data_IF_774772349807
#
_entry.id   IF_774772349807
#
_cell.length_a   1.000
_cell.length_b   1.000
_cell.length_c   1.000
_cell.angle_alpha   90.00
_cell.angle_beta   90.00
_cell.angle_gamma   90.00
#
_symmetry.space_group_name_H-M   'P 1'
#
loop_
_entity.id
_entity.type
_entity.pdbx_description
1 polymer ?
#
# COMPACT_ATOMS: atom_id res chain seq x y z
N UNK A 1 11.17 28.45 -14.00
CA UNK A 1 11.63 28.14 -12.63
C UNK A 1 10.65 27.03 -12.00
N UNK A 2 9.62 27.41 -11.52
CA UNK A 2 8.51 26.68 -11.00
C UNK A 2 8.00 25.28 -11.45
N UNK A 3 8.04 24.88 -12.79
CA UNK A 3 7.96 23.99 -14.02
C UNK A 3 9.20 22.88 -13.72
N UNK A 4 10.21 23.23 -13.53
CA UNK A 4 11.44 22.14 -13.20
C UNK A 4 11.11 21.81 -11.52
N UNK A 5 11.08 22.95 -10.43
CA UNK A 5 11.02 22.64 -9.14
C UNK A 5 9.56 21.13 -8.75
N UNK A 6 8.47 21.58 -9.94
CA UNK A 6 7.14 20.82 -10.05
C UNK A 6 7.83 19.47 -10.33
N UNK A 7 8.54 19.28 -11.43
CA UNK A 7 8.99 17.82 -12.31
C UNK A 7 9.87 17.38 -11.33
N UNK A 8 10.96 18.09 -10.50
CA UNK A 8 11.59 17.00 -9.27
C UNK A 8 11.29 16.98 -8.48
N UNK A 9 10.43 17.42 -7.95
CA UNK A 9 9.15 17.18 -6.44
C UNK A 9 8.03 16.19 -6.86
N UNK A 10 8.07 16.19 -8.28
CA UNK A 10 7.09 14.76 -8.32
C UNK A 10 8.37 13.51 -8.80
N UNK A 11 8.95 13.79 -9.22
CA UNK A 11 10.31 12.46 -9.78
C UNK A 11 10.70 12.24 -8.01
N UNK A 12 10.81 13.13 -6.79
CA UNK A 12 11.49 12.53 -5.86
C UNK A 12 10.28 12.15 -5.38
N UNK A 13 8.84 12.18 -5.35
CA UNK A 13 7.78 11.65 -4.66
C UNK A 13 7.62 10.25 -5.54
N UNK A 14 7.57 10.19 -6.53
CA UNK A 14 7.16 8.77 -7.18
C UNK A 14 8.02 8.03 -7.42
N UNK A 15 9.12 8.67 -7.70
CA UNK A 15 10.93 7.57 -8.01
C UNK A 15 10.47 6.75 -6.99
N UNK A 16 10.71 6.83 -6.27
CA UNK A 16 11.16 5.84 -4.75
C UNK A 16 10.12 5.05 -4.50
N UNK A 17 8.86 5.27 -4.92
CA UNK A 17 7.83 4.27 -4.72
C UNK A 17 7.23 3.21 -5.61
N UNK A 18 7.77 3.76 -7.03
CA UNK A 18 7.70 2.84 -8.07
C UNK A 18 8.35 1.44 -7.65
N UNK A 19 9.71 1.54 -7.55
CA UNK A 19 10.82 0.64 -7.14
C UNK A 19 10.25 -0.77 -5.59
N UNK A 20 9.81 0.41 -4.96
CA UNK A 20 9.17 -0.26 -3.68
C UNK A 20 7.96 -1.14 -3.60
N UNK A 21 6.99 -0.38 -4.10
CA UNK A 21 6.06 -1.06 -4.81
C UNK A 21 6.14 -2.67 -6.07
N UNK A 22 6.91 -2.44 -6.81
CA UNK A 22 7.83 -3.62 -7.69
C UNK A 22 8.48 -4.32 -6.48
N UNK A 23 9.08 -4.05 -5.54
CA UNK A 23 9.31 -4.90 -4.73
C UNK A 23 8.59 -5.73 -4.11
N UNK A 24 7.71 -5.28 -3.31
CA UNK A 24 5.97 -5.66 -2.29
C UNK A 24 5.61 -6.28 -3.57
N UNK A 25 5.68 -6.36 -4.47
CA UNK A 25 5.04 -7.62 -5.59
C UNK A 25 5.52 -8.56 -5.67
N UNK A 26 7.27 -8.08 -6.17
CA UNK A 26 7.98 -9.11 -6.30
C UNK A 26 8.13 -10.24 -5.24
N UNK A 27 8.08 -9.85 -3.92
CA UNK A 27 8.39 -10.33 -2.44
C UNK A 27 7.05 -11.23 -2.48
N UNK A 28 5.64 -10.48 -2.58
CA UNK A 28 4.59 -11.38 -2.63
C UNK A 28 4.44 -12.84 -3.58
N UNK A 29 5.04 -11.99 -5.12
CA UNK A 29 5.16 -13.40 -5.82
C UNK A 29 6.24 -14.38 -5.81
N UNK A 30 7.28 -14.06 -4.55
CA UNK A 30 7.90 -15.35 -4.63
C UNK A 30 7.97 -16.71 -4.21
N UNK A 31 6.68 -16.43 -3.15
CA UNK A 31 6.34 -17.55 -2.62
C UNK A 31 5.62 -18.50 -3.28
N UNK A 32 5.67 -19.04 -4.59
CA UNK A 32 4.79 -19.79 -5.22
C UNK A 32 5.61 -20.32 -6.59
N UNK A 33 6.73 -21.09 -6.24
CA UNK A 33 7.70 -21.63 -7.09
C UNK A 33 7.64 -23.16 -6.48
N UNK A 34 7.45 -24.50 -6.88
CA UNK A 34 7.05 -25.78 -6.70
C UNK A 34 6.24 -26.50 -5.93
N UNK A 35 5.50 -27.58 -6.46
CA UNK A 35 6.12 -28.24 -7.34
C UNK A 35 4.92 -28.71 -8.39
N UNK A 36 4.39 -28.86 -9.41
CA UNK A 36 3.71 -30.21 -10.09
C UNK A 36 4.09 -31.95 -9.63
N UNK A 37 3.66 -32.26 -9.12
CA UNK A 37 3.85 -33.68 -9.42
C UNK A 37 2.67 -34.40 -9.57
N UNK A 38 2.43 -34.96 -10.82
CA UNK A 38 0.98 -35.64 -10.35
C UNK A 38 1.09 -37.00 -9.98
N UNK A 39 0.25 -37.57 -9.19
CA UNK A 39 0.22 -38.96 -8.67
C UNK A 39 -0.72 -39.10 -7.80
N UNK A 40 -1.78 -39.95 -8.11
CA UNK A 40 -2.57 -41.01 -7.55
C UNK A 40 -3.80 -40.08 -6.26
N UNK A 41 -5.09 -40.49 -6.59
CA UNK A 41 -5.93 -40.15 -5.64
C UNK A 41 -6.36 -40.29 -4.30
N UNK A 42 -5.88 -39.60 -3.45
CA UNK A 42 -6.03 -39.63 -1.97
C UNK A 42 -6.34 -38.17 -1.32
N UNK A 43 -7.56 -38.00 -1.05
CA UNK A 43 -7.99 -36.81 -0.48
C UNK A 43 -6.44 -36.14 0.59
N UNK A 44 -5.91 -35.99 0.12
CA UNK A 44 -4.81 -35.19 1.54
C UNK A 44 -5.26 -33.87 1.25
N UNK A 45 -5.82 -34.12 2.83
CA UNK A 45 -5.84 -32.37 3.65
C UNK A 45 -4.95 -32.02 3.96
N UNK A 46 -4.56 -31.19 2.87
CA UNK A 46 -3.36 -30.34 2.60
C UNK A 46 -2.67 -30.12 4.46
N UNK A 47 -1.72 -30.79 4.74
CA UNK A 47 -1.08 -30.41 6.25
C UNK A 47 -0.25 -29.29 5.78
N UNK A 48 -0.54 -28.38 6.49
CA UNK A 48 -0.25 -26.63 6.60
C UNK A 48 0.84 -26.76 7.01
N UNK A 49 2.65 -26.58 6.97
CA UNK A 49 3.15 -27.00 7.69
C UNK A 49 3.03 -26.09 8.64
N UNK A 50 3.40 -26.62 10.13
CA UNK A 50 3.27 -25.78 11.28
C UNK A 50 4.06 -24.22 11.81
N UNK A 51 5.16 -24.21 10.77
CA UNK A 51 5.18 -22.92 10.51
C UNK A 51 4.59 -21.93 9.53
N UNK A 52 3.88 -22.38 8.63
CA UNK A 52 2.78 -21.73 8.08
C UNK A 52 1.65 -21.69 8.76
N UNK A 53 1.26 -22.30 9.80
CA UNK A 53 -0.16 -21.49 11.03
C UNK A 53 0.29 -20.62 12.08
N UNK A 54 1.74 -21.28 12.70
CA UNK A 54 2.49 -20.05 13.34
C UNK A 54 2.42 -18.63 12.99
N UNK A 55 2.35 -18.43 11.26
CA UNK A 55 2.37 -17.10 10.69
C UNK A 55 1.34 -16.31 10.54
N UNK A 56 -0.02 -16.95 10.45
CA UNK A 56 -1.33 -16.78 10.41
C UNK A 56 -1.86 -15.58 11.41
N UNK A 57 -1.49 -14.93 12.28
CA UNK A 57 -1.83 -13.76 12.96
C UNK A 57 -1.21 -12.85 12.20
N UNK A 58 0.25 -12.93 12.19
CA UNK A 58 0.73 -11.82 10.94
C UNK A 58 0.24 -11.67 9.95
N UNK A 59 -0.28 -12.48 8.90
CA UNK A 59 -0.48 -12.60 7.54
C UNK A 59 -1.92 -11.88 7.60
N UNK A 60 -2.84 -12.01 8.97
CA UNK A 60 -4.07 -11.48 8.79
C UNK A 60 -3.69 -10.08 9.03
N UNK A 61 -3.15 -9.44 9.97
CA UNK A 61 -2.24 -7.99 10.71
C UNK A 61 -2.18 -7.32 9.11
N UNK A 62 -1.26 -8.06 8.49
CA UNK A 62 -0.53 -7.54 7.31
C UNK A 62 -1.54 -7.37 5.84
N UNK A 63 -2.52 -8.17 5.87
CA UNK A 63 -3.59 -8.21 5.26
C UNK A 63 -4.79 -6.68 6.07
N UNK A 64 -4.95 -6.70 6.54
CA UNK A 64 -5.57 -5.37 7.41
C UNK A 64 -4.57 -4.32 7.25
N UNK A 65 -3.33 -4.12 7.29
CA UNK A 65 -2.69 -2.99 7.18
C UNK A 65 -2.94 -2.57 5.57
N UNK A 66 -2.75 -3.80 4.66
CA UNK A 66 -2.35 -3.33 3.42
C UNK A 66 -3.90 -2.77 2.73
N UNK A 67 -4.66 -3.06 3.45
CA UNK A 67 -6.13 -2.71 2.95
C UNK A 67 -6.15 -1.08 3.62
N UNK A 68 -5.68 -0.95 4.95
CA UNK A 68 -5.41 0.30 5.23
C UNK A 68 -5.07 1.16 4.64
N UNK A 69 -3.29 1.10 3.96
CA UNK A 69 -2.77 1.75 3.04
C UNK A 69 -3.48 1.87 1.51
N UNK A 70 -4.01 0.91 1.02
CA UNK A 70 -5.30 0.86 -0.07
C UNK A 70 -6.02 1.96 -0.05
N UNK A 71 -6.85 1.94 1.41
CA UNK A 71 -7.96 2.75 1.67
C UNK A 71 -7.13 4.40 1.47
N UNK A 72 -6.35 4.88 2.02
CA UNK A 72 -5.50 5.75 2.14
C UNK A 72 -5.30 6.66 0.77
N UNK A 73 -4.88 5.19 0.11
CA UNK A 73 -4.75 5.94 -1.50
C UNK A 73 -5.58 6.11 -2.31
N UNK A 74 -7.13 5.70 -2.12
CA UNK A 74 -8.13 6.10 -2.54
C UNK A 74 -8.53 7.12 -2.44
N UNK A 75 -8.58 7.71 -0.91
CA UNK A 75 -8.54 9.56 -0.12
C UNK A 75 -8.14 9.62 -1.15
N UNK A 76 -6.81 10.06 -0.88
CA UNK A 76 -5.79 11.27 -1.75
C UNK A 76 -6.29 11.18 -2.99
N UNK A 77 -6.53 9.78 -3.40
CA UNK A 77 -6.94 9.82 -5.09
C UNK A 77 -8.93 10.63 -5.26
N UNK A 78 -9.42 10.47 -4.48
CA UNK A 78 -10.49 10.63 -4.04
C UNK A 78 -10.45 12.38 -4.04
N UNK A 79 -9.47 12.97 -2.96
CA UNK A 79 -8.83 14.49 -2.46
C UNK A 79 -8.65 15.02 -4.18
N UNK A 80 -7.78 14.52 -4.52
CA UNK A 80 -6.99 15.07 -5.54
C UNK A 80 -8.47 15.36 -7.08
N UNK A 81 -9.44 14.51 -7.19
CA UNK A 81 -10.23 14.55 -8.09
C UNK A 81 -11.46 15.58 -7.57
N UNK A 82 -11.75 16.01 -5.57
CA UNK A 82 -12.62 16.71 -5.75
C UNK A 82 -12.40 18.40 -5.70
N UNK A 83 -13.83 18.66 -6.13
CA UNK A 83 -13.58 20.27 -6.38
C UNK A 83 -14.17 20.50 -5.42
N UNK A 84 -15.35 20.03 -4.75
CA UNK A 84 -15.83 20.74 -3.30
C UNK A 84 -14.98 20.48 -2.38
N UNK A 85 -15.30 21.84 -1.97
CA UNK A 85 -14.05 21.91 -0.05
C UNK A 85 -14.84 20.96 0.84
N UNK A 86 -16.16 20.96 0.70
CA UNK A 86 -16.75 20.25 1.82
C UNK A 86 -16.15 18.36 1.67
N UNK A 87 -16.61 18.05 0.67
CA UNK A 87 -16.54 16.42 0.32
C UNK A 87 -14.83 16.30 0.33
N UNK A 88 -14.04 17.58 0.22
CA UNK A 88 -12.44 17.10 -0.11
C UNK A 88 -12.30 16.86 1.87
N UNK A 89 -12.92 17.88 2.80
CA UNK A 89 -12.57 17.61 4.13
C UNK A 89 -13.14 16.36 4.32
N UNK A 90 -13.99 15.80 3.84
CA UNK A 90 -14.52 14.36 4.52
C UNK A 90 -13.66 13.69 3.61
N UNK A 91 -13.45 13.42 2.92
CA UNK A 91 -12.08 12.28 2.11
C UNK A 91 -10.50 12.51 3.02
N UNK A 92 -10.38 13.87 3.64
CA UNK A 92 -9.44 13.75 4.63
C UNK A 92 -8.91 13.67 5.89
N UNK A 93 -10.65 13.58 5.98
CA UNK A 93 -10.80 12.80 7.05
C UNK A 93 -10.91 11.25 7.20
N UNK A 94 -11.65 10.52 6.47
CA UNK A 94 -11.13 9.40 5.83
C UNK A 94 -9.81 8.58 5.87
N UNK A 95 -8.77 9.60 5.21
CA UNK A 95 -7.59 9.20 5.13
C UNK A 95 -6.87 9.16 6.73
N UNK A 96 -7.38 9.89 7.38
CA UNK A 96 -6.51 10.09 9.20
C UNK A 96 -7.45 8.79 9.28
N UNK A 97 -8.74 8.47 9.35
CA UNK A 97 -9.28 6.90 9.90
C UNK A 97 -8.29 5.54 9.55
N UNK A 98 -7.95 5.60 8.00
CA UNK A 98 -6.88 4.57 7.38
C UNK A 98 -6.10 4.49 7.61
N UNK A 99 -5.12 6.22 8.02
CA UNK A 99 -3.89 5.93 8.73
C UNK A 99 -3.94 5.40 9.92
N UNK A 100 -4.74 5.62 10.80
CA UNK A 100 -4.58 5.14 12.46
C UNK A 100 -4.84 3.40 12.24
N UNK A 101 -5.79 3.19 11.77
CA UNK A 101 -6.01 1.50 10.96
C UNK A 101 -4.67 0.80 10.68
N UNK A 102 -4.22 1.76 9.89
CA UNK A 102 -2.75 0.98 9.26
C UNK A 102 -1.57 1.30 10.68
N UNK A 103 -1.60 1.68 11.24
CA UNK A 103 -1.26 2.28 12.29
C UNK A 103 -1.21 1.00 13.47
N UNK A 104 -2.11 1.14 13.75
CA UNK A 104 -2.90 0.09 14.62
C UNK A 104 -1.96 -1.06 14.60
N UNK A 105 -2.63 -1.94 13.22
CA UNK A 105 -1.87 -3.05 12.80
C UNK A 105 -0.37 -3.47 12.91
N UNK A 106 0.30 -1.92 12.81
CA UNK A 106 1.66 -1.88 12.56
C UNK A 106 2.20 -2.23 13.79
N UNK A 107 2.00 -1.53 14.78
CA UNK A 107 1.64 -1.69 16.61
C UNK A 107 1.91 -3.63 16.94
N UNK A 108 0.72 -3.76 16.41
CA UNK A 108 0.51 -4.93 16.71
C UNK A 108 1.33 -6.04 16.39
N UNK A 109 2.05 -5.75 14.72
CA UNK A 109 3.03 -6.88 13.94
C UNK A 109 3.91 -6.79 14.56
N UNK A 110 4.50 -5.72 15.24
CA UNK A 110 5.83 -5.44 15.88
C UNK A 110 6.63 -6.46 17.28
N UNK A 111 5.34 -6.09 17.87
CA UNK A 111 5.49 -7.31 19.00
C UNK A 111 4.93 -8.78 18.77
N UNK A 112 4.99 -8.95 17.32
CA UNK A 112 4.84 -10.55 17.09
C UNK A 112 6.18 -10.99 16.09
N UNK A 113 6.23 -9.82 15.24
CA UNK A 113 7.43 -10.28 14.15
C UNK A 113 8.79 -11.18 14.79
N UNK A 114 9.62 -10.17 15.88
CA UNK A 114 10.41 -11.00 16.63
C UNK A 114 10.13 -12.71 17.21
N UNK A 115 9.40 -12.71 17.55
CA UNK A 115 8.58 -13.99 18.24
C UNK A 115 8.47 -15.21 16.93
N UNK A 116 8.29 -14.49 15.99
CA UNK A 116 8.10 -15.74 15.15
C UNK A 116 8.80 -16.21 14.14
N UNK A 117 10.56 -15.68 14.20
CA UNK A 117 11.41 -16.11 13.70
C UNK A 117 11.71 -15.78 12.00
N UNK A 118 12.18 -17.02 11.63
CA UNK A 118 12.10 -16.86 10.40
C UNK A 118 10.88 -16.40 9.33
N UNK A 119 9.56 -17.21 9.99
CA UNK A 119 8.54 -16.39 9.16
C UNK A 119 8.38 -14.87 9.74
N UNK A 120 8.38 -14.69 10.83
CA UNK A 120 8.31 -13.16 10.92
C UNK A 120 9.31 -12.56 10.37
N UNK A 121 10.49 -12.83 9.75
CA UNK A 121 11.65 -11.75 9.42
C UNK A 121 10.97 -11.79 7.66
N UNK A 122 10.71 -12.95 7.13
CA UNK A 122 9.76 -12.83 6.04
C UNK A 122 8.96 -11.83 5.63
N UNK A 123 8.13 -11.76 6.79
CA UNK A 123 7.08 -10.91 6.35
C UNK A 123 7.54 -9.00 6.92
N UNK A 124 8.18 -9.04 7.34
CA UNK A 124 8.69 -7.91 7.86
C UNK A 124 8.88 -6.68 7.09
N UNK A 125 9.61 -7.86 5.68
CA UNK A 125 9.79 -6.67 4.78
C UNK A 125 8.76 -6.04 3.73
N UNK A 126 7.47 -6.69 4.22
CA UNK A 126 6.12 -6.31 3.63
C UNK A 126 5.74 -5.45 4.36
N UNK A 127 5.86 -5.75 5.81
CA UNK A 127 5.43 -4.99 6.77
C UNK A 127 6.19 -3.40 6.34
N UNK A 128 7.49 -3.43 6.45
CA UNK A 128 7.99 -2.38 5.54
C UNK A 128 8.01 -1.58 4.98
N UNK A 129 7.07 -2.33 3.38
CA UNK A 129 7.02 -1.83 2.13
C UNK A 129 6.09 -0.89 2.07
N UNK A 130 4.45 -1.80 3.23
CA UNK A 130 2.80 -1.04 3.74
C UNK A 130 3.64 0.14 4.62
N UNK A 131 4.57 0.44 5.41
CA UNK A 131 4.72 1.56 5.97
C UNK A 131 5.17 2.72 5.05
N UNK A 132 6.19 2.03 3.79
CA UNK A 132 6.32 3.78 2.89
C UNK A 132 5.91 3.85 2.43
N UNK A 133 4.83 3.13 1.59
CA UNK A 133 3.63 3.33 0.86
C UNK A 133 2.64 4.41 1.76
N UNK A 134 2.18 3.92 3.29
CA UNK A 134 1.47 5.38 4.16
C UNK A 134 1.99 5.94 4.19
N UNK A 135 3.16 6.01 4.40
CA UNK A 135 4.26 7.76 4.48
C UNK A 135 3.88 8.79 3.19
N UNK A 136 3.96 7.80 2.08
CA UNK A 136 4.24 8.33 0.77
C UNK A 136 2.43 9.00 0.12
N UNK A 137 1.66 8.25 1.13
CA UNK A 137 0.18 8.55 0.79
C UNK A 137 -0.09 10.36 1.75
N UNK A 138 0.34 10.02 2.65
CA UNK A 138 0.45 10.97 3.67
C UNK A 138 0.98 12.80 3.06
N UNK A 139 2.85 12.29 2.39
CA UNK A 139 3.44 13.34 1.95
C UNK A 139 2.48 13.89 0.59
N UNK A 140 1.48 13.15 -0.23
CA UNK A 140 1.32 13.44 -1.45
C UNK A 140 -0.36 13.99 -0.68
N UNK A 141 -0.87 13.73 0.23
CA UNK A 141 -2.20 14.41 0.70
C UNK A 141 -1.54 16.13 1.42
N UNK A 142 -0.36 16.15 1.97
CA UNK A 142 -0.16 17.06 2.48
C UNK A 142 0.12 17.99 1.22
N UNK A 143 0.87 17.91 0.08
CA UNK A 143 0.69 18.60 -1.26
C UNK A 143 -0.29 19.07 -1.62
N UNK A 144 -1.36 18.14 -1.43
CA UNK A 144 -2.50 18.72 -2.38
C UNK A 144 -3.15 19.66 -1.41
N UNK A 145 -3.26 19.43 0.00
CA UNK A 145 -4.13 20.35 0.84
C UNK A 145 -3.28 21.95 0.66
N UNK A 146 -1.28 21.89 0.48
CA UNK A 146 -0.92 23.23 0.71
C UNK A 146 -1.68 23.81 -0.61
N UNK A 147 -1.31 23.00 -1.57
CA UNK A 147 -2.21 23.25 -2.91
C UNK A 147 -3.17 24.21 -2.99
N UNK A 148 -4.03 23.50 -2.20
CA UNK A 148 -5.71 24.24 -2.46
C UNK A 148 -5.79 25.36 -1.18
N UNK A 149 -5.11 25.21 -0.53
CA UNK A 149 -5.19 26.38 0.31
C UNK A 149 -4.31 27.57 -0.16
N UNK A 150 -3.37 27.32 -0.94
CA UNK A 150 -2.87 28.28 -1.84
C UNK A 150 -3.25 28.76 -3.08
N UNK A 151 -4.74 28.13 -3.89
CA UNK A 151 -5.60 28.64 -4.54
C UNK A 151 -4.49 27.58 -6.24
N UNK A 152 -3.62 27.11 -6.06
CA UNK A 152 -2.97 26.29 -7.16
C UNK A 152 -3.16 25.29 -7.50
N UNK A 153 -3.73 25.09 -8.81
CA UNK A 153 -4.54 24.39 -9.93
C UNK A 153 -3.88 23.67 -10.71
N UNK A 154 -3.66 22.50 -10.97
CA UNK A 154 -2.35 21.72 -11.83
C UNK A 154 -3.30 21.83 -13.23
N UNK A 155 -2.50 22.00 -13.90
CA UNK A 155 -2.25 22.50 -15.72
C UNK A 155 -3.06 21.20 -16.00
N UNK A 156 -4.07 21.34 -17.30
CA UNK A 156 -4.66 20.02 -17.65
C UNK A 156 -3.99 18.74 -18.16
N UNK A 157 -2.71 19.39 -18.59
CA UNK A 157 -1.53 18.17 -19.10
C UNK A 157 -1.24 17.31 -17.81
N UNK A 158 -0.98 18.29 -16.72
CA UNK A 158 -0.47 17.56 -15.07
C UNK A 158 -0.99 16.98 -15.06
N UNK A 159 -2.70 16.86 -14.69
CA UNK A 159 -3.86 16.52 -13.89
C UNK A 159 -4.24 15.10 -15.17
N UNK A 160 -4.04 14.99 -15.94
CA UNK A 160 -4.11 13.75 -17.09
C UNK A 160 -2.85 13.34 -16.65
N UNK A 161 -2.04 13.80 -16.41
CA UNK A 161 -0.96 12.46 -15.89
C UNK A 161 -0.54 11.99 -14.79
N UNK A 162 -1.13 12.55 -13.74
CA UNK A 162 -1.52 12.32 -12.30
C UNK A 162 -2.25 11.66 -12.04
N UNK A 163 -3.59 11.59 -12.79
CA UNK A 163 -4.22 10.51 -12.94
C UNK A 163 -4.11 9.13 -13.81
N UNK A 164 -3.42 9.42 -14.42
CA UNK A 164 -2.97 7.97 -15.19
C UNK A 164 -2.08 6.84 -14.40
N UNK A 165 -1.07 8.03 -13.64
CA UNK A 165 -0.46 7.21 -12.49
C UNK A 165 -1.03 6.67 -11.52
N UNK A 166 -2.02 7.55 -11.02
CA UNK A 166 -2.72 6.84 -9.73
C UNK A 166 -3.87 6.04 -10.05
N UNK A 167 -4.46 5.66 -11.57
CA UNK A 167 -4.23 4.34 -11.99
C UNK A 167 -3.94 3.58 -11.99
N UNK A 168 -2.40 3.52 -12.44
CA UNK A 168 -1.63 2.38 -12.19
C UNK A 168 -0.99 1.79 -10.66
N UNK A 169 -0.86 2.65 -10.02
CA UNK A 169 -0.87 2.50 -8.40
C UNK A 169 -2.40 1.92 -7.83
N UNK A 170 -3.23 2.14 -8.67
CA UNK A 170 -4.50 1.50 -7.80
C UNK A 170 -4.85 0.11 -8.31
N UNK A 171 -3.68 0.09 -10.14
CA UNK A 171 -4.25 -1.14 -9.89
C UNK A 171 -3.55 -2.42 -9.25
N UNK A 172 -1.85 -1.62 -8.68
CA UNK A 172 -1.12 -2.64 -8.79
C UNK A 172 -1.38 -2.72 -6.90
N UNK A 173 -2.02 -1.89 -6.24
CA UNK A 173 -2.28 -1.97 -4.76
C UNK A 173 -3.61 -2.97 -4.74
N UNK A 174 -4.58 -2.85 -5.11
CA UNK A 174 -5.69 -3.64 -5.34
C UNK A 174 -5.01 -5.35 -5.39
N UNK A 175 -4.03 -5.15 -6.37
CA UNK A 175 -3.39 -6.58 -7.08
C UNK A 175 -2.93 -7.07 -4.96
N UNK A 176 -2.43 -6.51 -4.35
CA UNK A 176 -1.37 -6.69 -2.85
C UNK A 176 -2.87 -6.73 -2.19
N UNK A 177 -3.72 -6.00 -1.98
CA UNK A 177 -4.69 -6.57 -1.27
C UNK A 177 -5.24 -7.80 -1.34
N UNK A 178 -5.69 -7.66 -2.47
CA UNK A 178 -6.25 -9.62 -2.82
C UNK A 178 -5.06 -11.05 -3.16
N UNK A 179 -4.08 -10.54 -2.65
CA UNK A 179 -2.95 -11.39 -2.78
C UNK A 179 -2.96 -11.38 -0.90
N UNK A 180 -2.87 -10.71 0.15
CA UNK A 180 -2.70 -10.69 1.36
C UNK A 180 -4.15 -11.30 1.82
N UNK A 181 -5.22 -11.51 1.52
CA UNK A 181 -6.41 -11.79 1.83
C UNK A 181 -6.75 -13.51 1.68
N UNK A 182 -5.53 -13.81 0.85
CA UNK A 182 -5.60 -15.13 0.35
C UNK A 182 -4.11 -16.35 1.13
#
# INVERSE_FOLDING_TARGET
LFHTLFNAVNAMLLFPLVPRLAGLTRRLIRGKGRTRQAGSGAVRVPRIPEGELSAYPLRVLLAKRVRAVYGMFSDVRGYFGETDPQRAGERARDFEEHRRQSAEASREAEGMLSAFGEPGKALAGAFGAADACAAACGDVLDVLRSKRSEGIWFAPGQRAAAQERMERIDRALLRAVRRAER
#
